data_IF_133081236097
#
_entry.id   IF_133081236097
#
_cell.length_a   1.000
_cell.length_b   1.000
_cell.length_c   1.000
_cell.angle_alpha   90.00
_cell.angle_beta   90.00
_cell.angle_gamma   90.00
#
_symmetry.space_group_name_H-M   'P 1'
#
loop_
_entity.id
_entity.type
_entity.pdbx_description
1 polymer ?
#
# COMPACT_ATOMS: atom_id res chain seq x y z
N UNK A 1 14.85 -9.60 -50.75
CA UNK A 1 15.40 -8.72 -50.24
C UNK A 1 14.78 -7.90 -49.53
N UNK A 2 14.92 -7.51 -48.18
CA UNK A 2 14.04 -6.96 -46.76
C UNK A 2 15.09 -6.61 -45.87
N UNK A 3 15.68 -5.88 -45.82
CA UNK A 3 16.50 -5.12 -44.50
C UNK A 3 16.17 -5.47 -43.25
N UNK A 4 16.74 -5.52 -42.40
CA UNK A 4 16.96 -6.54 -41.38
C UNK A 4 17.26 -4.72 -40.49
N UNK A 5 16.26 -4.85 -39.36
CA UNK A 5 16.78 -3.64 -38.58
C UNK A 5 17.00 -3.64 -37.18
N UNK A 6 18.31 -3.83 -36.73
CA UNK A 6 18.66 -4.27 -35.63
C UNK A 6 18.39 -3.70 -34.27
N UNK A 7 17.59 -4.04 -33.20
CA UNK A 7 16.86 -3.74 -31.84
C UNK A 7 18.37 -3.64 -31.30
N UNK A 8 19.04 -2.46 -30.90
CA UNK A 8 20.15 -2.08 -30.13
C UNK A 8 19.31 -2.30 -28.37
N UNK A 9 19.54 -3.46 -27.99
CA UNK A 9 19.56 -4.14 -26.91
C UNK A 9 20.66 -3.00 -25.91
N UNK A 10 20.06 -2.49 -24.91
CA UNK A 10 20.50 -1.49 -24.22
C UNK A 10 20.98 -2.27 -22.76
N UNK A 11 21.59 -2.87 -22.90
CA UNK A 11 22.06 -4.17 -21.12
C UNK A 11 22.74 -3.00 -20.88
N UNK A 12 21.48 -3.26 -19.41
CA UNK A 12 21.84 -2.50 -18.50
C UNK A 12 23.28 -3.21 -17.56
N UNK A 13 24.00 -2.04 -17.09
CA UNK A 13 25.19 -1.96 -16.46
C UNK A 13 24.73 -2.67 -14.80
N UNK A 14 24.80 -3.91 -14.62
CA UNK A 14 25.31 -4.29 -13.06
C UNK A 14 25.67 -3.02 -12.24
N UNK A 15 25.65 -3.44 -11.22
CA UNK A 15 26.18 -2.19 -9.76
C UNK A 15 27.29 -2.51 -9.45
N UNK A 16 28.32 -1.80 -9.19
CA UNK A 16 28.82 -1.97 -8.83
C UNK A 16 29.36 -2.97 -7.95
N UNK A 17 30.24 -4.43 -7.85
CA UNK A 17 30.25 -5.01 -6.93
C UNK A 17 31.66 -4.30 -6.26
N UNK A 18 30.86 -4.79 -4.66
CA UNK A 18 31.76 -4.20 -3.47
C UNK A 18 32.95 -5.39 -3.43
N UNK A 19 34.10 -4.53 -4.26
CA UNK A 19 35.52 -5.24 -3.71
C UNK A 19 36.00 -4.42 -2.42
N UNK A 20 36.17 -5.59 -1.44
CA UNK A 20 36.09 -5.59 -0.28
C UNK A 20 37.68 -5.55 -0.25
N UNK A 21 38.36 -4.34 -0.47
CA UNK A 21 39.84 -4.31 -0.46
C UNK A 21 40.37 -3.88 0.55
N UNK A 22 41.02 -4.57 1.58
CA UNK A 22 41.52 -4.34 3.13
C UNK A 22 42.74 -3.43 2.63
N UNK A 23 43.07 -3.11 3.65
CA UNK A 23 44.57 -1.81 3.61
C UNK A 23 44.11 -0.34 3.53
N UNK A 24 43.79 0.35 4.46
CA UNK A 24 44.17 1.91 4.51
C UNK A 24 45.52 2.20 5.65
N UNK A 25 45.98 2.53 4.91
CA UNK A 25 47.52 3.13 5.12
C UNK A 25 47.42 4.35 4.32
N UNK A 26 46.97 5.64 5.63
CA UNK A 26 47.68 7.07 5.22
C UNK A 26 48.34 7.43 3.91
N UNK A 27 47.19 8.89 2.86
CA UNK A 27 48.03 9.60 2.74
C UNK A 27 47.07 10.70 2.42
N UNK A 28 47.67 11.80 2.82
CA UNK A 28 47.05 13.23 2.67
C UNK A 28 47.19 13.92 1.77
N UNK A 29 45.86 14.52 1.13
CA UNK A 29 46.02 15.66 -0.06
C UNK A 29 44.96 16.56 0.69
N UNK A 30 45.26 17.64 1.00
CA UNK A 30 45.46 19.10 0.42
C UNK A 30 44.57 19.95 -0.02
N UNK A 31 44.03 21.09 0.59
CA UNK A 31 43.50 22.07 -0.38
C UNK A 31 42.91 22.31 -1.54
N UNK A 32 42.08 22.38 -1.93
CA UNK A 32 41.63 22.66 -3.37
C UNK A 32 40.40 23.62 -2.83
N UNK A 33 40.50 25.01 -2.45
CA UNK A 33 39.91 26.00 -2.29
C UNK A 33 39.57 26.47 -4.02
N UNK A 34 38.32 26.30 -4.34
CA UNK A 34 37.77 27.11 -5.36
C UNK A 34 36.30 27.54 -5.47
N UNK A 35 36.69 29.00 -5.24
CA UNK A 35 34.90 29.43 -4.88
C UNK A 35 35.00 29.26 -5.84
N UNK A 36 33.66 28.63 -5.96
CA UNK A 36 32.23 29.04 -7.43
C UNK A 36 30.88 29.52 -6.01
N UNK A 37 30.77 30.51 -6.24
CA UNK A 37 29.73 31.39 -5.81
C UNK A 37 28.38 30.22 -6.71
N UNK A 38 27.91 29.19 -5.71
CA UNK A 38 26.76 28.92 -6.59
C UNK A 38 25.48 29.92 -5.73
N UNK A 39 24.96 30.32 -6.69
CA UNK A 39 23.53 30.96 -6.38
C UNK A 39 22.65 30.13 -5.55
N UNK A 40 22.32 30.36 -4.15
CA UNK A 40 21.82 29.84 -3.13
C UNK A 40 20.70 29.96 -4.11
N UNK A 41 19.87 28.86 -4.72
CA UNK A 41 18.51 28.33 -5.37
C UNK A 41 18.23 27.71 -3.83
N UNK A 42 17.81 28.36 -3.31
CA UNK A 42 16.68 27.33 -1.98
C UNK A 42 16.36 26.11 -2.16
N UNK A 43 16.72 25.11 -1.69
CA UNK A 43 16.42 23.64 -1.84
C UNK A 43 14.89 23.34 -1.24
N UNK A 44 14.25 23.72 -1.99
CA UNK A 44 12.58 23.29 -1.74
C UNK A 44 12.66 21.78 -2.46
N UNK A 45 12.83 20.88 -0.41
CA UNK A 45 12.59 19.84 -0.66
C UNK A 45 10.47 19.62 -0.95
N UNK A 46 9.60 18.93 -0.96
CA UNK A 46 8.42 19.04 -0.66
C UNK A 46 8.07 19.54 1.11
N UNK A 47 7.40 21.22 0.82
CA UNK A 47 7.83 21.95 2.39
C UNK A 47 6.36 20.88 3.38
N UNK A 48 7.25 19.91 3.60
CA UNK A 48 6.91 19.23 4.56
C UNK A 48 6.32 20.81 5.71
N UNK A 49 5.15 21.48 5.93
CA UNK A 49 4.96 22.07 6.88
C UNK A 49 4.44 24.09 6.27
N UNK A 50 4.41 23.55 4.77
CA UNK A 50 4.17 24.95 4.48
C UNK A 50 2.30 25.00 4.67
N UNK A 51 1.82 24.02 4.49
CA UNK A 51 0.13 23.98 4.89
C UNK A 51 0.30 24.37 6.32
N UNK A 52 0.99 24.18 7.04
CA UNK A 52 0.56 23.96 8.54
C UNK A 52 0.84 25.75 9.04
N UNK A 53 2.13 26.52 7.95
CA UNK A 53 2.60 27.87 8.51
C UNK A 53 1.23 28.37 8.20
N UNK A 54 0.74 28.11 6.65
CA UNK A 54 -0.19 29.16 6.16
C UNK A 54 -1.52 28.70 7.16
N UNK A 55 -1.77 27.78 7.77
CA UNK A 55 -2.87 27.46 8.67
C UNK A 55 -2.18 28.13 10.02
N UNK A 56 -1.38 28.24 10.58
CA UNK A 56 -0.98 28.82 11.70
C UNK A 56 -0.74 30.33 11.55
N UNK A 57 -0.82 31.09 9.98
CA UNK A 57 -0.66 32.83 9.83
C UNK A 57 -2.32 32.96 9.74
N UNK A 58 -3.24 32.09 9.40
CA UNK A 58 -5.00 32.06 9.44
C UNK A 58 -5.54 31.85 11.13
N UNK A 59 -4.96 31.07 11.86
CA UNK A 59 -5.17 30.85 13.17
C UNK A 59 -4.69 31.98 14.10
N UNK A 60 -3.58 32.76 13.75
CA UNK A 60 -3.16 33.76 14.38
C UNK A 60 -4.37 35.18 14.53
N UNK A 61 -4.97 35.08 13.63
CA UNK A 61 -6.17 36.52 12.86
C UNK A 61 -7.47 36.31 13.40
N UNK A 62 -7.53 35.00 13.71
CA UNK A 62 -9.06 34.13 14.17
C UNK A 62 -9.01 33.62 15.89
N UNK A 63 -7.83 33.26 16.24
CA UNK A 63 -8.07 32.11 17.51
C UNK A 63 -8.34 33.32 18.54
N UNK A 64 -9.54 32.03 19.24
CA UNK A 64 -9.31 31.86 20.68
C UNK A 64 -10.72 31.47 21.41
N UNK A 65 -11.53 31.31 20.65
CA UNK A 65 -12.76 30.67 21.02
C UNK A 65 -13.17 29.33 20.82
N UNK A 66 -13.05 28.85 19.52
CA UNK A 66 -13.84 28.18 18.97
C UNK A 66 -13.21 26.62 18.69
N UNK A 67 -11.76 26.48 18.07
CA UNK A 67 -11.05 25.70 17.71
C UNK A 67 -10.56 24.71 18.59
N UNK A 68 -9.78 25.39 19.69
CA UNK A 68 -8.80 24.55 21.22
C UNK A 68 -9.86 23.73 21.78
N UNK A 69 -11.02 23.53 21.92
CA UNK A 69 -11.64 22.56 22.35
C UNK A 69 -11.95 21.88 22.21
N UNK A 70 -11.70 21.45 20.04
CA UNK A 70 -12.25 20.35 19.60
C UNK A 70 -11.47 19.29 19.03
N UNK A 71 -10.17 19.55 19.41
CA UNK A 71 -9.09 18.28 18.74
C UNK A 71 -8.39 17.77 20.20
N UNK A 72 -8.79 17.69 21.22
CA UNK A 72 -8.14 16.88 22.43
C UNK A 72 -8.73 15.98 22.92
N UNK A 73 -9.44 15.21 21.92
CA UNK A 73 -9.63 13.81 22.45
C UNK A 73 -8.87 12.63 21.67
N UNK A 74 -7.86 13.12 20.89
CA UNK A 74 -6.68 12.88 20.44
C UNK A 74 -5.68 13.64 20.11
N UNK A 75 -4.70 13.46 21.83
CA UNK A 75 -3.60 14.38 22.19
C UNK A 75 -2.60 14.50 20.69
N UNK A 76 -2.95 15.84 20.69
CA UNK A 76 -2.14 16.27 19.00
C UNK A 76 -0.55 16.35 19.71
N UNK A 77 -0.15 16.29 20.97
CA UNK A 77 1.54 16.03 21.57
C UNK A 77 1.76 14.63 20.86
N UNK A 78 1.18 13.50 21.25
CA UNK A 78 1.46 12.05 20.93
C UNK A 78 1.25 11.73 19.55
N UNK A 79 0.82 12.48 18.16
CA UNK A 79 0.70 12.77 16.89
C UNK A 79 2.46 13.51 16.46
N UNK A 80 3.07 14.24 17.58
CA UNK A 80 4.01 15.29 17.31
C UNK A 80 5.27 13.97 17.39
N UNK A 81 5.60 13.28 17.53
CA UNK A 81 6.78 12.40 17.52
C UNK A 81 7.64 12.39 15.77
N UNK A 82 8.36 13.07 15.52
CA UNK A 82 9.09 13.34 14.58
C UNK A 82 10.22 12.73 15.21
N UNK A 83 10.42 10.90 14.78
CA UNK A 83 11.94 10.74 15.27
C UNK A 83 12.97 11.92 14.35
N UNK A 84 14.04 12.30 14.91
CA UNK A 84 15.27 13.04 14.86
C UNK A 84 16.23 12.08 14.15
N UNK A 85 16.25 11.71 12.96
CA UNK A 85 17.25 11.22 12.12
C UNK A 85 17.97 12.20 11.81
N UNK A 86 19.25 12.77 13.27
CA UNK A 86 19.94 13.37 13.08
C UNK A 86 21.05 13.59 11.72
N UNK A 87 20.94 14.20 10.51
CA UNK A 87 21.78 14.11 9.84
C UNK A 87 22.95 14.63 10.22
N UNK A 88 24.00 13.42 10.70
CA UNK A 88 25.49 13.64 10.73
C UNK A 88 26.29 14.21 9.58
N UNK A 89 26.78 15.00 9.43
CA UNK A 89 27.46 15.34 8.17
C UNK A 89 28.53 14.10 7.62
N UNK A 90 29.29 14.09 9.01
CA UNK A 90 30.64 12.93 9.18
C UNK A 90 30.06 11.38 8.50
N UNK A 91 29.07 10.89 8.62
CA UNK A 91 28.17 9.72 8.37
C UNK A 91 28.31 9.26 6.67
N UNK A 92 28.83 9.11 6.01
CA UNK A 92 28.06 8.98 4.58
C UNK A 92 27.52 7.61 4.50
N UNK A 93 27.21 6.96 5.37
CA UNK A 93 26.42 5.72 5.30
C UNK A 93 24.96 5.80 5.79
N UNK A 94 24.74 6.81 6.52
CA UNK A 94 23.53 7.61 6.99
C UNK A 94 23.09 8.81 5.84
N UNK A 95 23.86 9.07 4.94
CA UNK A 95 23.28 10.49 4.21
C UNK A 95 23.07 9.41 3.10
N UNK A 96 23.77 8.27 2.30
CA UNK A 96 23.92 7.64 1.62
C UNK A 96 22.05 6.65 1.55
N UNK A 97 21.86 6.09 2.42
CA UNK A 97 20.45 5.72 3.53
C UNK A 97 19.87 6.62 3.16
N UNK A 98 19.81 7.96 3.45
CA UNK A 98 18.53 9.11 3.73
C UNK A 98 18.53 9.39 1.90
N UNK A 99 19.14 9.39 1.33
CA UNK A 99 19.47 9.46 0.51
C UNK A 99 18.10 8.75 -1.20
N UNK A 100 19.03 7.85 -0.72
CA UNK A 100 17.91 6.15 -0.87
C UNK A 100 17.00 6.08 -0.87
N UNK A 101 16.28 6.51 0.52
CA UNK A 101 15.03 6.51 1.01
C UNK A 101 14.16 7.43 0.70
N UNK A 102 14.76 8.38 0.57
CA UNK A 102 14.53 9.63 0.01
C UNK A 102 13.79 9.78 -1.53
N UNK A 103 14.69 9.24 -2.79
CA UNK A 103 14.28 8.50 -4.02
C UNK A 103 13.52 7.46 -4.18
N UNK A 104 13.78 6.84 -3.20
CA UNK A 104 12.80 5.31 -3.19
C UNK A 104 11.11 5.89 -2.51
N UNK A 105 11.40 6.72 -1.93
CA UNK A 105 10.06 7.97 -1.44
C UNK A 105 9.52 8.39 -2.52
N UNK A 106 9.88 9.20 -3.27
CA UNK A 106 9.95 9.86 -4.32
C UNK A 106 9.29 9.59 -5.22
N UNK A 107 9.50 7.52 -5.98
CA UNK A 107 9.48 7.40 -6.45
C UNK A 107 7.78 6.55 -6.60
N UNK A 108 7.59 5.74 -4.85
CA UNK A 108 6.51 5.73 -4.69
C UNK A 108 5.54 6.51 -4.66
N UNK A 109 5.73 7.43 -4.11
CA UNK A 109 4.48 8.94 -4.28
C UNK A 109 4.34 8.87 -5.80
N UNK A 110 5.12 9.14 -6.51
CA UNK A 110 4.67 9.09 -7.87
C UNK A 110 4.09 8.07 -8.71
N UNK A 111 3.89 6.65 -8.04
CA UNK A 111 3.42 5.69 -8.72
C UNK A 111 1.84 5.41 -8.05
N UNK A 112 2.14 6.39 -6.76
CA UNK A 112 1.17 6.28 -6.07
C UNK A 112 0.00 7.14 -6.68
N UNK A 113 0.82 8.04 -7.21
CA UNK A 113 -0.39 9.51 -8.10
C UNK A 113 -0.58 9.24 -9.28
N UNK A 114 0.46 8.25 -10.15
CA UNK A 114 0.12 7.94 -11.19
C UNK A 114 -0.48 6.87 -12.16
N UNK A 115 -0.21 5.42 -11.02
CA UNK A 115 -0.10 3.98 -11.83
C UNK A 115 -1.92 3.73 -10.97
N UNK A 116 -2.56 4.07 -11.17
CA UNK A 116 -4.19 3.26 -10.79
C UNK A 116 -4.16 2.38 -12.04
N UNK A 117 -4.05 1.20 -11.12
CA UNK A 117 -4.41 0.17 -11.96
C UNK A 117 -6.20 0.42 -11.48
N UNK A 118 -7.09 -0.63 -12.30
CA UNK A 118 -8.38 -0.69 -12.17
C UNK A 118 -8.69 -2.33 -12.42
N UNK A 119 -8.98 -2.59 -10.94
CA UNK A 119 -9.45 -4.11 -10.31
C UNK A 119 -11.03 -4.87 -10.87
N UNK A 120 -11.62 -3.25 -10.77
CA UNK A 120 -13.53 -3.84 -10.76
C UNK A 120 -13.70 -5.08 -12.23
N UNK A 121 -12.70 -4.93 -13.02
CA UNK A 121 -13.30 -5.75 -13.96
C UNK A 121 -12.62 -7.01 -14.26
N UNK A 122 -11.76 -6.74 -13.27
CA UNK A 122 -10.69 -9.00 -13.31
C UNK A 122 -11.50 -9.36 -14.24
N UNK A 123 -12.96 -10.05 -13.21
CA UNK A 123 -13.99 -11.36 -14.65
C UNK A 123 -14.59 -11.19 -15.25
N UNK A 124 -14.64 -9.93 -16.00
CA UNK A 124 -15.64 -9.28 -17.30
C UNK A 124 -15.00 -9.97 -18.48
N UNK A 125 -13.95 -10.95 -18.64
CA UNK A 125 -13.67 -12.06 -19.86
C UNK A 125 -12.99 -12.69 -19.08
N UNK A 126 -13.33 -13.22 -18.24
CA UNK A 126 -13.54 -15.06 -17.45
C UNK A 126 -14.42 -15.47 -17.16
N UNK A 127 -14.31 -17.06 -17.80
CA UNK A 127 -15.83 -18.09 -16.80
C UNK A 127 -15.23 -18.25 -15.33
N UNK A 128 -15.15 -17.03 -14.47
CA UNK A 128 -15.29 -17.56 -13.14
C UNK A 128 -16.37 -16.85 -12.62
N UNK A 129 -16.41 -17.34 -11.32
CA UNK A 129 -17.79 -16.64 -10.64
C UNK A 129 -17.17 -15.66 -9.70
N UNK A 130 -18.03 -14.47 -9.19
CA UNK A 130 -17.60 -13.54 -8.12
C UNK A 130 -17.81 -14.30 -6.62
N UNK A 131 -18.49 -15.58 -6.73
CA UNK A 131 -18.72 -16.11 -5.25
C UNK A 131 -17.34 -16.82 -5.24
N UNK A 132 -16.34 -17.38 -6.45
CA UNK A 132 -15.35 -18.37 -6.07
C UNK A 132 -14.41 -17.67 -6.37
N UNK A 133 -14.09 -16.50 -6.90
CA UNK A 133 -13.49 -15.34 -6.41
C UNK A 133 -13.19 -15.53 -4.94
N UNK A 134 -14.28 -14.81 -4.73
CA UNK A 134 -14.61 -14.32 -3.22
C UNK A 134 -14.19 -15.73 -2.15
N UNK A 135 -14.32 -16.76 -2.42
CA UNK A 135 -13.99 -18.16 -1.43
C UNK A 135 -12.01 -18.24 -1.96
N UNK A 136 -11.47 -17.90 -2.86
CA UNK A 136 -10.08 -17.71 -3.62
C UNK A 136 -9.31 -16.44 -2.10
N UNK A 137 -9.96 -15.44 -2.04
CA UNK A 137 -9.33 -14.33 -1.67
C UNK A 137 -9.66 -14.91 -0.09
N UNK A 138 -10.64 -15.54 0.83
CA UNK A 138 -10.75 -16.09 1.99
C UNK A 138 -9.82 -17.07 1.93
N UNK A 139 -9.06 -17.54 1.25
CA UNK A 139 -8.55 -19.00 1.36
C UNK A 139 -6.82 -18.49 1.18
N UNK A 140 -6.83 -17.34 0.64
CA UNK A 140 -5.39 -16.26 0.65
C UNK A 140 -4.96 -16.32 2.08
N UNK A 141 -6.50 -15.47 2.63
CA UNK A 141 -6.48 -15.35 4.23
C UNK A 141 -5.98 -15.83 5.34
N UNK A 142 -6.72 -17.32 4.74
CA UNK A 142 -6.10 -18.57 5.26
C UNK A 142 -4.74 -19.24 5.32
N UNK A 143 -4.01 -18.98 4.58
CA UNK A 143 -3.14 -19.66 3.75
C UNK A 143 -1.68 -18.93 4.27
N UNK A 144 -1.75 -17.32 3.99
CA UNK A 144 -0.85 -16.92 4.60
C UNK A 144 -1.14 -16.04 5.91
N UNK A 145 -2.01 -16.30 6.82
CA UNK A 145 -2.38 -16.42 8.09
C UNK A 145 -1.61 -17.57 8.81
N UNK A 146 -1.45 -18.59 8.48
CA UNK A 146 -0.70 -19.97 8.69
C UNK A 146 0.50 -19.82 8.80
N UNK A 147 1.14 -18.69 7.92
CA UNK A 147 2.99 -18.18 7.87
C UNK A 147 2.85 -16.82 8.38
N UNK A 148 2.38 -16.66 9.24
CA UNK A 148 2.50 -14.80 10.03
C UNK A 148 4.10 -14.50 10.49
N UNK A 149 5.08 -15.53 10.54
CA UNK A 149 6.06 -15.30 11.19
C UNK A 149 6.90 -14.44 9.92
N UNK A 150 6.59 -15.23 8.85
CA UNK A 150 6.89 -14.57 7.35
C UNK A 150 6.39 -13.24 6.51
N UNK A 151 4.83 -13.81 6.33
CA UNK A 151 3.74 -12.93 5.40
C UNK A 151 3.54 -11.57 6.21
N UNK A 152 2.91 -10.75 5.77
CA UNK A 152 1.89 -9.70 6.56
C UNK A 152 1.15 -9.52 5.36
N UNK A 153 0.23 -7.78 5.81
CA UNK A 153 -0.79 -7.18 5.34
C UNK A 153 -0.52 -7.30 3.76
N UNK A 154 1.08 -6.39 3.69
CA UNK A 154 1.31 -5.96 2.77
C UNK A 154 1.23 -7.35 1.20
N UNK A 155 2.14 -8.33 1.39
CA UNK A 155 1.86 -9.92 0.97
C UNK A 155 0.26 -10.21 0.64
N UNK A 156 -0.43 -9.93 1.64
CA UNK A 156 -1.97 -10.20 1.28
C UNK A 156 -2.66 -9.44 -0.17
N UNK A 157 -2.57 -8.25 0.01
CA UNK A 157 -2.77 -7.11 -0.73
C UNK A 157 -2.23 -7.14 -2.05
N UNK A 158 -1.23 -7.40 -2.22
CA UNK A 158 -0.10 -7.63 -3.50
C UNK A 158 -0.69 -8.98 -4.09
N UNK A 159 -0.50 -10.26 -3.34
CA UNK A 159 -1.36 -11.11 -4.22
C UNK A 159 -2.27 -11.73 -4.34
N UNK A 160 -3.56 -10.70 -4.02
CA UNK A 160 -4.90 -10.27 -4.48
C UNK A 160 -5.09 -9.63 -5.68
N UNK A 161 -3.93 -8.44 -5.77
CA UNK A 161 -3.92 -7.51 -6.38
C UNK A 161 -3.21 -7.77 -8.26
N UNK A 162 -2.23 -8.64 -7.89
CA UNK A 162 -1.54 -9.39 -8.84
C UNK A 162 -2.49 -10.49 -9.22
N UNK A 163 -3.16 -11.13 -8.83
CA UNK A 163 -4.59 -12.49 -8.73
C UNK A 163 -5.45 -11.11 -9.85
N UNK A 164 -6.10 -10.28 -9.48
CA UNK A 164 -7.22 -9.57 -10.38
C UNK A 164 -6.60 -9.30 -11.45
N UNK A 165 -5.46 -8.35 -11.38
CA UNK A 165 -4.94 -7.82 -12.67
C UNK A 165 -4.24 -8.63 -13.55
N UNK A 166 -3.74 -10.16 -13.00
CA UNK A 166 -3.49 -10.69 -13.87
C UNK A 166 -5.58 -11.30 -14.81
N UNK A 167 -5.66 -11.91 -14.23
CA UNK A 167 -7.12 -11.61 -14.66
C UNK A 167 -8.07 -10.90 -15.70
N UNK A 168 -7.94 -9.52 -15.00
CA UNK A 168 -8.10 -8.11 -16.23
C UNK A 168 -7.21 -8.06 -17.75
N UNK A 169 -5.82 -8.76 -17.19
CA UNK A 169 -4.80 -8.45 -18.44
C UNK A 169 -4.99 -9.91 -19.48
N UNK A 170 -5.35 -11.01 -19.19
CA UNK A 170 -5.55 -11.75 -19.88
C UNK A 170 -6.47 -12.02 -20.98
N UNK A 171 -5.43 -12.05 -22.39
CA UNK A 171 -6.18 -12.76 -23.42
C UNK A 171 -6.86 -14.18 -23.34
N UNK A 172 -6.76 -15.24 -22.64
CA UNK A 172 -6.79 -15.67 -22.58
C UNK A 172 -8.23 -15.93 -21.50
N UNK A 173 -9.28 -16.91 -21.72
CA UNK A 173 -10.39 -16.62 -20.75
C UNK A 173 -9.76 -18.24 -20.01
N UNK A 174 -9.58 -17.87 -18.87
CA UNK A 174 -9.81 -18.65 -17.96
C UNK A 174 -11.25 -19.06 -17.24
N UNK A 175 -11.29 -20.75 -16.23
CA UNK A 175 -12.36 -21.50 -15.49
C UNK A 175 -12.34 -21.70 -14.11
N UNK A 176 -13.22 -21.73 -13.46
CA UNK A 176 -12.97 -21.63 -12.25
C UNK A 176 -12.01 -23.07 -11.95
N UNK A 177 -11.66 -24.01 -12.15
CA UNK A 177 -10.78 -25.39 -11.98
C UNK A 177 -8.78 -24.26 -12.17
N UNK A 178 -9.16 -23.14 -12.97
CA UNK A 178 -7.46 -22.47 -12.77
C UNK A 178 -7.69 -21.97 -11.63
N UNK A 179 -8.47 -21.18 -11.27
CA UNK A 179 -8.61 -20.14 -9.67
C UNK A 179 -7.55 -19.84 -9.18
N UNK A 180 -7.42 -21.53 -8.31
CA UNK A 180 -6.75 -22.31 -7.38
C UNK A 180 -5.04 -21.57 -7.39
N UNK A 181 -4.67 -22.62 -9.13
CA UNK A 181 -3.47 -22.47 -9.40
C UNK A 181 -3.18 -21.10 -9.46
N UNK A 182 -4.17 -20.20 -10.52
CA UNK A 182 -3.55 -18.76 -10.50
C UNK A 182 -3.31 -17.71 -8.91
N UNK A 183 -4.35 -18.04 -8.17
CA UNK A 183 -3.90 -17.50 -6.98
C UNK A 183 -2.59 -17.97 -5.86
N UNK A 184 -2.85 -19.89 -6.17
CA UNK A 184 -1.18 -19.92 -5.40
C UNK A 184 -0.05 -19.48 -6.43
N UNK A 185 -0.14 -19.27 -7.58
CA UNK A 185 0.97 -18.21 -8.32
C UNK A 185 1.26 -16.90 -7.79
N UNK A 186 0.11 -15.84 -7.75
CA UNK A 186 0.23 -15.03 -7.43
C UNK A 186 0.34 -14.56 -5.74
N UNK A 187 0.30 -15.57 -4.93
CA UNK A 187 0.72 -15.53 -3.31
C UNK A 187 2.41 -16.11 -3.50
N UNK A 188 2.83 -17.20 -4.51
CA UNK A 188 4.49 -17.51 -4.45
C UNK A 188 4.79 -16.27 -5.28
N UNK A 189 4.62 -15.57 -6.15
CA UNK A 189 5.32 -14.03 -6.69
C UNK A 189 5.05 -12.98 -5.52
N UNK A 190 3.81 -12.86 -4.84
CA UNK A 190 4.00 -11.74 -3.93
C UNK A 190 4.91 -11.58 -2.58
N UNK A 191 4.73 -13.22 -2.19
CA UNK A 191 5.66 -13.35 -0.93
C UNK A 191 7.21 -13.04 -1.58
N UNK A 192 7.84 -13.67 -2.73
CA UNK A 192 9.19 -13.32 -3.22
C UNK A 192 9.55 -11.64 -3.10
N UNK A 193 8.29 -10.87 -3.37
CA UNK A 193 8.45 -9.46 -3.63
C UNK A 193 8.49 -8.91 -2.08
N UNK A 194 7.33 -9.28 -1.16
CA UNK A 194 7.39 -8.67 -0.03
C UNK A 194 7.93 -9.10 1.01
N UNK A 195 8.34 -10.29 0.94
CA UNK A 195 8.79 -11.09 2.17
C UNK A 195 10.41 -11.35 2.76
N UNK A 196 10.79 -10.82 3.46
CA UNK A 196 12.20 -11.11 3.49
C UNK A 196 12.57 -12.58 3.49
N UNK A 197 11.36 -13.24 4.13
CA UNK A 197 11.70 -14.79 4.07
C UNK A 197 10.67 -15.27 3.21
N UNK A 198 10.79 -15.41 1.83
CA UNK A 198 9.57 -15.72 1.48
C UNK A 198 9.23 -17.25 1.33
N UNK A 199 8.05 -17.75 0.98
CA UNK A 199 7.68 -19.23 1.34
C UNK A 199 8.31 -20.05 0.11
N UNK A 200 8.93 -20.91 0.34
CA UNK A 200 9.77 -21.81 -0.75
C UNK A 200 8.45 -22.47 -1.82
N UNK A 201 9.24 -22.77 -2.64
CA UNK A 201 7.97 -23.32 -4.00
C UNK A 201 7.46 -24.54 -3.43
N UNK A 202 8.34 -25.61 -2.78
CA UNK A 202 7.90 -26.93 -2.15
C UNK A 202 7.24 -27.21 -1.01
N UNK A 203 7.10 -25.78 -0.15
CA UNK A 203 5.85 -25.65 0.65
C UNK A 203 4.74 -24.65 0.07
N UNK A 204 5.00 -24.14 -0.88
CA UNK A 204 3.96 -23.78 -2.21
C UNK A 204 2.80 -24.84 -2.63
N UNK A 205 3.77 -26.38 -3.32
CA UNK A 205 3.37 -27.48 -4.08
C UNK A 205 3.07 -28.13 -3.23
N UNK A 206 3.93 -28.59 -1.92
CA UNK A 206 3.34 -29.80 -0.77
C UNK A 206 2.23 -29.26 -0.17
N UNK A 207 2.22 -28.10 0.73
CA UNK A 207 1.57 -27.55 2.06
C UNK A 207 0.52 -26.83 1.47
N UNK A 208 0.31 -26.07 0.36
CA UNK A 208 -0.01 -24.78 0.04
C UNK A 208 -1.37 -25.35 -1.24
N UNK A 209 -0.95 -26.49 -2.03
CA UNK A 209 -0.88 -27.21 -3.11
C UNK A 209 -1.54 -28.49 -2.58
N UNK A 210 -1.53 -28.86 -1.47
CA UNK A 210 -2.09 -30.23 -1.04
C UNK A 210 -1.11 -31.75 -2.40
N UNK A 211 -0.07 -30.97 -3.40
CA UNK A 211 0.66 -31.95 -4.22
C UNK A 211 -0.19 -32.02 -5.60
N UNK A 212 -1.21 -30.99 -5.34
CA UNK A 212 -2.33 -31.01 -6.69
C UNK A 212 -1.60 -30.63 -8.18
N UNK A 213 -0.60 -29.97 -7.50
CA UNK A 213 0.27 -29.17 -8.93
C UNK A 213 1.59 -29.67 -8.82
N UNK A 214 2.39 -30.11 -9.85
CA UNK A 214 3.74 -30.31 -10.20
C UNK A 214 4.34 -28.89 -10.25
N UNK A 215 5.74 -28.90 -9.57
CA UNK A 215 6.72 -27.19 -9.65
C UNK A 215 6.43 -27.08 -10.85
N UNK A 216 6.41 -28.14 -11.89
CA UNK A 216 6.15 -27.50 -12.99
C UNK A 216 5.35 -26.64 -13.71
N UNK A 217 4.09 -27.24 -13.06
CA UNK A 217 2.95 -26.74 -13.15
C UNK A 217 2.76 -25.19 -12.67
N UNK A 218 3.57 -25.36 -11.70
CA UNK A 218 3.45 -23.58 -10.15
C UNK A 218 4.31 -22.86 -11.56
N UNK A 219 5.35 -23.28 -12.07
CA UNK A 219 6.63 -22.41 -12.30
C UNK A 219 5.65 -21.79 -13.94
N UNK A 220 5.36 -22.61 -14.59
CA UNK A 220 4.70 -22.39 -15.77
C UNK A 220 3.70 -21.55 -15.79
N UNK A 221 2.97 -21.50 -14.83
CA UNK A 221 1.74 -20.71 -14.22
C UNK A 221 2.26 -19.06 -13.62
N UNK A 222 3.52 -19.12 -12.89
CA UNK A 222 3.87 -18.40 -12.40
C UNK A 222 4.71 -17.64 -13.32
N UNK A 223 5.37 -18.12 -14.79
CA UNK A 223 5.58 -17.29 -15.59
C UNK A 223 4.68 -16.73 -16.82
N UNK A 224 3.64 -17.16 -16.99
CA UNK A 224 1.99 -16.69 -17.60
C UNK A 224 1.99 -15.30 -17.12
N UNK A 225 1.56 -15.49 -15.75
CA UNK A 225 1.64 -14.30 -14.68
C UNK A 225 2.69 -12.95 -15.17
N UNK A 226 3.24 -13.31 -14.98
CA UNK A 226 4.36 -12.31 -14.94
C UNK A 226 4.65 -11.71 -16.59
N UNK A 227 4.52 -12.86 -17.54
CA UNK A 227 4.85 -12.43 -18.79
C UNK A 227 3.69 -11.25 -19.22
N UNK A 228 1.92 -11.63 -18.83
CA UNK A 228 0.44 -11.47 -19.21
C UNK A 228 0.81 -9.75 -18.33
N UNK A 229 1.39 -9.30 -17.47
CA UNK A 229 1.61 -8.32 -16.74
C UNK A 229 3.12 -7.63 -17.09
N UNK A 230 3.42 -7.86 -17.93
CA UNK A 230 5.17 -7.25 -18.28
C UNK A 230 5.56 -7.08 -17.42
N UNK A 231 6.07 -8.41 -16.25
CA UNK A 231 6.62 -7.77 -14.92
C UNK A 231 6.29 -6.41 -14.18
N UNK A 232 4.86 -5.59 -14.12
CA UNK A 232 4.34 -4.48 -13.84
C UNK A 232 3.95 -5.01 -12.44
N UNK A 233 4.53 -5.62 -11.62
CA UNK A 233 4.01 -6.31 -10.45
C UNK A 233 3.88 -5.21 -8.96
N UNK A 234 4.48 -4.50 -8.79
CA UNK A 234 5.06 -3.40 -8.04
C UNK A 234 4.22 -2.04 -7.96
N UNK A 235 3.15 -1.97 -9.06
CA UNK A 235 1.87 -1.07 -8.58
C UNK A 235 1.33 -0.89 -7.39
N UNK A 236 1.09 0.25 -6.79
CA UNK A 236 0.52 0.71 -5.62
C UNK A 236 -0.66 -0.31 -5.20
N UNK A 237 -0.98 -0.89 -3.93
CA UNK A 237 -2.28 -1.36 -3.55
C UNK A 237 -2.54 -0.76 -2.54
N UNK A 238 -4.24 -0.89 -2.72
CA UNK A 238 -5.38 -0.69 -1.67
C UNK A 238 -4.63 -0.18 -0.23
N UNK A 239 -3.56 -1.09 0.36
CA UNK A 239 -3.08 -1.19 1.57
C UNK A 239 -2.02 0.21 1.55
N UNK A 240 -1.34 0.37 0.51
CA UNK A 240 -0.08 1.27 0.20
C UNK A 240 -0.89 2.20 0.16
N UNK A 241 -1.54 2.94 -0.55
CA UNK A 241 -2.96 4.12 -0.51
C UNK A 241 -3.26 4.23 1.07
N UNK A 242 -3.26 3.24 1.96
CA UNK A 242 -4.33 3.27 3.27
C UNK A 242 -3.11 3.98 4.33
N UNK A 243 -1.69 3.25 4.26
CA UNK A 243 -0.54 4.01 4.62
C UNK A 243 -0.32 5.26 4.37
N UNK A 244 -0.05 5.21 3.07
CA UNK A 244 0.17 7.01 2.13
C UNK A 244 -1.03 7.97 3.20
N UNK A 245 -2.03 7.89 3.16
CA UNK A 245 -3.23 8.39 3.66
C UNK A 245 -3.21 8.12 5.36
N UNK A 246 -3.15 7.22 5.96
CA UNK A 246 -2.53 7.20 7.57
C UNK A 246 -1.03 8.25 7.82
N UNK A 247 -0.66 7.99 7.50
CA UNK A 247 0.85 8.89 7.77
C UNK A 247 0.76 10.38 7.27
N UNK A 248 0.09 10.62 6.44
CA UNK A 248 -0.27 11.84 5.49
C UNK A 248 -1.54 12.52 6.63
N UNK A 249 -2.32 11.80 7.40
CA UNK A 249 -3.13 12.36 8.83
C UNK A 249 -2.55 12.10 9.71
N UNK A 250 -1.67 11.37 10.44
CA UNK A 250 -1.49 11.08 12.08
C UNK A 250 0.19 11.51 11.78
N UNK A 251 1.15 11.12 10.74
CA UNK A 251 2.48 10.89 10.71
C UNK A 251 3.05 9.75 11.37
N UNK A 252 4.10 9.72 11.51
CA UNK A 252 4.70 8.52 12.15
C UNK A 252 4.49 8.48 13.64
N UNK A 253 3.14 7.81 14.24
CA UNK A 253 2.85 7.90 15.38
C UNK A 253 2.92 6.04 15.85
N UNK A 254 3.08 6.09 17.64
CA UNK A 254 3.04 4.81 18.45
C UNK A 254 1.65 4.84 19.13
N UNK A 255 0.88 5.40 19.00
CA UNK A 255 -0.42 5.50 19.87
C UNK A 255 -1.14 4.19 19.11
N UNK A 256 -1.48 3.23 20.52
CA UNK A 256 -2.14 2.64 20.35
C UNK A 256 -3.67 2.53 19.72
N UNK A 257 -3.90 3.53 20.04
CA UNK A 257 -5.51 3.60 19.54
C UNK A 257 -5.55 4.34 17.79
N UNK A 258 -4.39 4.67 17.44
CA UNK A 258 -4.27 5.04 16.27
C UNK A 258 -3.95 3.83 15.40
N UNK A 259 -3.13 2.91 16.00
CA UNK A 259 -2.89 1.79 15.60
C UNK A 259 -3.78 0.66 15.33
N UNK A 260 -4.75 0.92 16.56
CA UNK A 260 -6.64 0.22 16.29
C UNK A 260 -7.23 0.85 15.05
N UNK A 261 -7.15 1.86 14.87
CA UNK A 261 -7.93 2.72 13.85
C UNK A 261 -7.24 1.91 12.25
N UNK A 262 -5.88 1.78 11.83
CA UNK A 262 -5.33 1.30 11.26
C UNK A 262 -5.92 0.49 10.94
N UNK A 263 -5.42 -0.60 12.14
CA UNK A 263 -5.75 -2.28 12.06
C UNK A 263 -7.45 -2.68 11.60
N UNK A 264 -8.27 -2.00 11.85
CA UNK A 264 -10.34 -1.83 12.00
C UNK A 264 -9.83 -1.38 9.98
N UNK A 265 -9.26 -0.15 9.91
CA UNK A 265 -9.17 -0.22 8.39
C UNK A 265 -8.87 -1.26 7.10
N UNK A 266 -7.54 -1.62 8.06
CA UNK A 266 -7.18 -2.75 7.06
C UNK A 266 -8.16 -3.86 7.38
N UNK A 267 -9.25 -4.31 8.16
CA UNK A 267 -9.86 -5.50 8.63
C UNK A 267 -11.15 -5.11 7.30
N UNK A 268 -11.06 -3.77 7.65
CA UNK A 268 -12.54 -3.36 6.46
C UNK A 268 -11.77 -3.72 4.81
N UNK A 269 -10.80 -2.97 4.69
CA UNK A 269 -10.20 -3.14 3.08
C UNK A 269 -10.54 -4.39 2.73
N UNK A 270 -9.97 -5.26 4.08
CA UNK A 270 -10.14 -7.09 3.48
C UNK A 270 -11.38 -7.22 3.07
N UNK A 271 -12.55 -7.25 3.95
CA UNK A 271 -13.96 -6.54 3.40
C UNK A 271 -14.44 -6.22 1.59
N UNK A 272 -13.99 -5.33 1.91
CA UNK A 272 -14.34 -4.83 0.51
C UNK A 272 -13.15 -5.21 -0.60
N UNK A 273 -12.13 -6.21 -0.63
CA UNK A 273 -11.73 -7.22 -1.59
C UNK A 273 -12.10 -8.37 -2.17
N UNK A 274 -12.53 -8.75 -1.15
CA UNK A 274 -14.00 -10.03 -1.05
C UNK A 274 -14.63 -9.79 -2.16
N UNK A 275 -15.26 -8.63 -1.57
CA UNK A 275 -17.00 -7.91 -2.65
C UNK A 275 -16.65 -7.85 -3.56
N UNK A 276 -16.87 -8.38 -5.10
CA UNK A 276 -16.27 -7.71 -6.43
C UNK A 276 -16.84 -6.67 -6.85
N UNK A 277 -18.02 -5.95 -6.02
CA UNK A 277 -18.52 -4.67 -6.32
C UNK A 277 -17.99 -3.92 -6.28
N UNK A 278 -17.29 -3.74 -4.84
CA UNK A 278 -16.58 -2.79 -3.65
C UNK A 278 -15.33 -2.42 -5.03
N UNK A 279 -14.88 -3.36 -5.75
CA UNK A 279 -13.74 -3.56 -6.57
C UNK A 279 -13.93 -2.61 -7.88
N UNK A 280 -15.21 -1.99 -7.72
CA UNK A 280 -15.20 -0.77 -8.98
C UNK A 280 -15.11 0.36 -8.85
N UNK A 281 -15.06 1.23 -7.34
CA UNK A 281 -14.31 1.95 -6.98
C UNK A 281 -13.44 2.23 -6.97
N UNK A 282 -12.97 3.49 -7.54
CA UNK A 282 -11.20 4.11 -7.17
C UNK A 282 -10.86 3.56 -5.98
N UNK A 283 -9.55 2.67 -5.91
CA UNK A 283 -8.59 2.34 -4.53
C UNK A 283 -8.51 3.68 -3.80
N UNK A 284 -8.12 4.96 -3.93
CA UNK A 284 -8.32 5.90 -3.33
C UNK A 284 -9.73 6.08 -2.54
N UNK A 285 -10.87 6.18 -3.37
CA UNK A 285 -12.33 6.28 -2.46
C UNK A 285 -12.32 4.94 -1.56
N UNK A 286 -12.16 3.76 -2.24
CA UNK A 286 -11.83 2.62 -0.87
C UNK A 286 -11.26 2.95 0.48
N UNK A 287 -10.26 3.35 0.04
CA UNK A 287 -9.30 3.54 1.47
C UNK A 287 -9.96 4.77 2.17
N UNK A 288 -9.96 5.94 1.50
CA UNK A 288 -11.00 7.29 2.33
C UNK A 288 -11.91 6.40 3.22
N UNK A 289 -13.22 5.95 2.51
CA UNK A 289 -13.93 5.45 3.15
C UNK A 289 -14.04 4.41 4.21
N UNK A 290 -12.76 3.52 3.99
CA UNK A 290 -12.50 2.55 5.17
C UNK A 290 -12.00 3.17 6.21
N UNK A 291 -10.86 3.80 5.97
CA UNK A 291 -10.12 4.63 7.24
C UNK A 291 -11.83 5.45 7.70
N UNK A 292 -12.54 6.61 7.16
CA UNK A 292 -13.28 6.98 7.75
C UNK A 292 -14.64 6.63 8.36
N UNK A 293 -15.07 5.39 7.99
CA UNK A 293 -15.50 4.14 9.08
C UNK A 293 -15.02 3.72 10.03
N UNK A 294 -13.66 3.38 10.03
CA UNK A 294 -12.18 3.37 11.07
C UNK A 294 -12.83 4.46 12.92
N UNK A 295 -12.17 5.60 12.04
CA UNK A 295 -12.68 6.77 12.85
C UNK A 295 -12.99 7.39 13.44
N UNK A 296 -14.65 7.59 12.98
CA UNK A 296 -16.29 7.30 13.36
C UNK A 296 -16.69 6.56 14.11
N UNK A 297 -16.17 4.79 13.50
CA UNK A 297 -16.55 4.16 14.89
C UNK A 297 -15.67 4.31 16.03
N UNK A 298 -14.34 4.46 16.11
CA UNK A 298 -13.54 4.99 17.16
C UNK A 298 -14.44 6.39 17.92
N UNK A 299 -14.65 7.30 17.15
CA UNK A 299 -14.98 8.41 18.03
C UNK A 299 -15.97 8.28 18.85
N UNK A 300 -17.53 7.33 17.93
CA UNK A 300 -18.69 7.18 18.51
C UNK A 300 -18.43 6.39 19.63
N UNK A 301 -17.46 5.36 19.89
CA UNK A 301 -17.18 4.53 20.84
C UNK A 301 -16.62 5.08 22.01
N UNK A 302 -16.22 6.33 22.28
CA UNK A 302 -15.25 7.12 23.17
C UNK A 302 -16.09 8.56 24.01
N UNK A 303 -17.54 8.14 23.51
CA UNK A 303 -18.86 9.23 23.59
C UNK A 303 -18.15 10.27 24.08
N UNK A 304 -17.26 11.57 22.80
CA UNK A 304 -17.21 12.51 22.75
C UNK A 304 -18.06 13.43 22.89
N UNK A 305 -17.67 14.73 23.61
CA UNK A 305 -18.41 15.98 23.27
C UNK A 305 -18.42 16.95 21.83
N UNK A 306 -19.35 16.93 20.99
CA UNK A 306 -19.22 17.74 19.76
C UNK A 306 -18.86 16.40 18.20
N UNK A 307 -18.92 14.85 19.10
CA UNK A 307 -18.94 14.34 17.71
C UNK A 307 -19.23 14.44 15.88
N UNK A 308 -20.23 15.12 15.91
CA UNK A 308 -20.65 15.43 14.16
C UNK A 308 -19.32 16.39 14.01
N UNK A 309 -19.22 16.91 14.86
CA UNK A 309 -18.06 18.19 14.07
C UNK A 309 -16.82 18.35 14.16
N UNK A 310 -16.41 16.69 14.63
CA UNK A 310 -15.16 16.16 14.95
C UNK A 310 -14.98 15.65 13.79
N UNK A 311 -16.14 14.47 13.14
CA UNK A 311 -16.41 13.74 12.33
C UNK A 311 -16.69 14.68 10.90
N UNK A 312 -17.17 16.12 10.96
CA UNK A 312 -17.21 16.99 9.91
C UNK A 312 -15.60 17.36 9.56
N UNK A 313 -14.57 17.70 10.39
CA UNK A 313 -13.29 17.94 10.22
C UNK A 313 -12.30 16.37 9.87
N UNK A 314 -12.62 15.68 9.98
CA UNK A 314 -11.92 14.53 9.38
C UNK A 314 -12.46 14.23 8.24
N UNK A 315 -13.96 14.08 7.77
CA UNK A 315 -14.29 14.24 6.26
C UNK A 315 -13.57 15.06 5.48
N UNK A 316 -13.85 16.08 5.81
CA UNK A 316 -13.42 17.24 4.79
C UNK A 316 -11.70 16.83 4.55
N UNK A 317 -11.10 16.69 5.63
CA UNK A 317 -9.33 16.26 5.90
C UNK A 317 -9.00 15.17 4.79
N UNK A 318 -9.91 14.29 5.06
CA UNK A 318 -9.46 12.83 4.09
C UNK A 318 -10.00 13.24 2.75
N UNK A 319 -11.21 13.82 1.97
CA UNK A 319 -11.55 14.09 0.86
C UNK A 319 -10.28 14.98 0.34
N UNK A 320 -9.76 15.60 1.18
CA UNK A 320 -8.95 16.92 0.68
C UNK A 320 -7.77 16.03 0.08
N UNK A 321 -6.98 15.39 1.07
CA UNK A 321 -5.69 14.50 1.25
C UNK A 321 -5.98 13.55 -0.08
N UNK A 322 -7.03 12.77 -0.18
CA UNK A 322 -7.21 11.62 -1.40
C UNK A 322 -7.45 12.00 -2.30
N UNK A 323 -7.55 13.56 -2.57
CA UNK A 323 -8.11 14.17 -3.81
C UNK A 323 -9.28 13.81 -4.86
N UNK A 324 -10.39 12.89 -3.76
CA UNK A 324 -11.40 12.49 -4.13
C UNK A 324 -12.86 12.96 -4.86
N UNK A 325 -13.59 12.89 -5.16
CA UNK A 325 -15.14 13.97 -5.03
C UNK A 325 -15.97 13.19 -3.56
N UNK A 326 -16.97 14.40 -3.54
CA UNK A 326 -17.50 14.13 -2.03
C UNK A 326 -18.91 13.33 -2.27
N UNK A 327 -19.60 13.29 -4.18
CA UNK A 327 -20.27 12.33 -4.15
C UNK A 327 -19.91 10.79 -4.92
N UNK A 328 -18.59 10.54 -5.02
CA UNK A 328 -18.32 9.33 -4.75
C UNK A 328 -17.85 8.48 -3.48
N UNK A 329 -17.09 9.43 -2.74
CA UNK A 329 -16.63 9.09 -1.20
C UNK A 329 -18.70 8.77 -0.50
N UNK A 330 -19.65 9.72 -0.49
CA UNK A 330 -20.65 9.09 -0.21
C UNK A 330 -21.38 7.61 -0.61
N UNK A 331 -21.48 7.86 -1.98
CA UNK A 331 -21.94 6.00 -2.60
C UNK A 331 -21.21 5.25 -2.00
N UNK A 332 -19.63 5.28 -2.08
CA UNK A 332 -19.00 4.32 -1.71
C UNK A 332 -19.43 4.12 -0.22
N UNK A 333 -19.56 5.47 0.76
CA UNK A 333 -19.39 4.76 2.11
C UNK A 333 -21.25 4.06 2.52
N UNK A 334 -22.05 4.56 1.41
CA UNK A 334 -23.07 3.38 1.67
C UNK A 334 -23.47 2.38 1.46
N UNK A 335 -22.39 2.08 0.24
CA UNK A 335 -22.52 0.73 -0.05
C UNK A 335 -21.18 -0.27 1.03
N UNK A 336 -20.60 0.90 1.41
CA UNK A 336 -19.55 0.01 2.80
C UNK A 336 -20.21 -0.20 3.90
N UNK A 337 -21.57 0.64 4.41
CA UNK A 337 -22.26 0.15 5.01
C UNK A 337 -22.76 -0.48 4.98
N UNK A 338 -23.76 -1.21 3.70
CA UNK A 338 -24.64 -2.10 3.62
C UNK A 338 -23.43 -3.34 3.18
N UNK A 339 -22.60 -3.50 3.03
CA UNK A 339 -21.02 -4.54 2.99
C UNK A 339 -21.11 -5.11 4.40
N UNK A 340 -20.72 -4.37 5.19
CA UNK A 340 -20.21 -4.36 6.70
C UNK A 340 -21.39 -5.13 7.50
N UNK A 341 -22.70 -5.11 7.50
CA UNK A 341 -23.93 -4.56 7.67
C UNK A 341 -24.26 -6.54 7.18
N UNK A 342 -23.77 -6.41 6.35
CA UNK A 342 -24.25 -7.90 5.23
C UNK A 342 -23.17 -8.81 4.98
N UNK A 343 -22.04 -8.56 5.73
CA UNK A 343 -20.91 -9.24 5.24
C UNK A 343 -21.43 -10.95 5.49
N UNK A 344 -21.35 -11.25 6.83
CA UNK A 344 -21.66 -12.17 7.30
C UNK A 344 -22.80 -13.21 6.84
N UNK A 345 -24.17 -12.68 6.29
CA UNK A 345 -25.21 -13.36 5.37
C UNK A 345 -24.83 -13.57 4.27
N UNK A 346 -24.11 -12.23 3.50
CA UNK A 346 -23.59 -12.41 1.93
C UNK A 346 -22.52 -13.61 1.66
N UNK A 347 -21.86 -13.77 2.99
CA UNK A 347 -21.19 -14.62 2.41
C UNK A 347 -20.69 -15.73 3.81
N UNK A 348 -21.56 -16.64 4.02
CA UNK A 348 -21.83 -17.29 5.48
C UNK A 348 -20.74 -18.58 5.58
N UNK A 349 -20.30 -18.55 4.96
CA UNK A 349 -18.97 -19.81 4.23
C UNK A 349 -17.73 -19.11 4.38
N UNK A 350 -17.33 -17.72 4.60
CA UNK A 350 -16.37 -17.34 4.72
C UNK A 350 -15.79 -16.83 6.25
N UNK A 351 -14.83 -17.68 6.84
CA UNK A 351 -14.59 -17.00 8.22
C UNK A 351 -13.14 -17.24 8.65
N UNK A 352 -12.57 -16.88 7.42
CA UNK A 352 -10.87 -16.92 7.86
C UNK A 352 -10.85 -15.72 8.09
N UNK A 353 -11.19 -14.64 7.19
CA UNK A 353 -11.34 -13.42 8.02
C UNK A 353 -11.37 -12.88 9.57
N UNK A 354 -12.38 -13.90 10.18
CA UNK A 354 -12.43 -13.08 11.35
C UNK A 354 -11.28 -14.20 12.14
N UNK A 355 -10.78 -14.87 11.59
CA UNK A 355 -9.45 -15.88 12.00
C UNK A 355 -8.47 -15.61 12.09
N UNK A 356 -8.47 -14.60 11.22
CA UNK A 356 -7.00 -14.08 10.38
C UNK A 356 -7.01 -12.80 10.55
N UNK A 357 -7.68 -11.73 11.51
CA UNK A 357 -7.78 -10.35 11.35
C UNK A 357 -6.75 -10.04 10.55
#
# INVERSE_FOLDING_TARGET
MIQENQITITQRIPSPLLKINKDYKSQQFSSLNTSHQSTDQEQQYPEEGKLLNFIMELEELQQKSIFNLKLNSISLEDIQQKLPIKDDPNNSQLRRQLQYNKHYYQEFQYSLKYENVYLGNSLQNQKISQQLRSRMIDWIIEVLGNYTETTTNVTFFRSVSIMDYFLSKSNTQYSDQHLHLIGICSMFIATKLEDIYHIPLEDFVQRVGHNKYSTNKVKGMEQIILKTLNYEITFPTILDRLYNLYYQCFSINKDTNLQNILDASIYILKMCVHDYQMNTFNANTLVATSFFYSIRDFVISKDYQYQDQILDQFINRIIQISQINQFEFNQCQGKLSELINSFKKKYPDLQNLDKFP
#
